data_IF_585922626800
#
_entry.id   IF_585922626800
#
_cell.length_a   1.000
_cell.length_b   1.000
_cell.length_c   1.000
_cell.angle_alpha   90.00
_cell.angle_beta   90.00
_cell.angle_gamma   90.00
#
_symmetry.space_group_name_H-M   'P 1'
#
loop_
_entity.id
_entity.type
_entity.pdbx_description
1 polymer ?
#
# COMPACT_ATOMS: atom_id res chain seq x y z
N UNK A 1 -13.46 -13.07 11.21
CA UNK A 1 -12.32 -13.39 12.23
C UNK A 1 -11.24 -13.09 12.50
N UNK A 2 -10.70 -12.25 11.13
CA UNK A 2 -9.57 -11.35 11.50
C UNK A 2 -9.53 -10.50 12.46
N UNK A 3 -10.56 -9.76 12.61
CA UNK A 3 -10.74 -8.79 13.92
C UNK A 3 -10.55 -9.12 15.12
N UNK A 4 -11.03 -10.34 15.24
CA UNK A 4 -11.20 -11.06 16.61
C UNK A 4 -9.59 -11.05 16.89
N UNK A 5 -8.97 -11.44 16.28
CA UNK A 5 -7.51 -11.72 16.48
C UNK A 5 -6.63 -10.47 16.63
N UNK A 6 -6.59 -9.52 15.71
CA UNK A 6 -6.65 -7.88 16.03
C UNK A 6 -6.88 -7.81 17.82
N UNK A 7 -8.54 -7.80 17.90
CA UNK A 7 -8.87 -7.66 19.30
C UNK A 7 -8.12 -8.37 20.29
N UNK A 8 -7.57 -9.56 20.24
CA UNK A 8 -7.04 -10.82 20.99
C UNK A 8 -6.01 -10.08 21.18
N UNK A 9 -5.03 -9.54 20.35
CA UNK A 9 -3.65 -9.20 20.15
C UNK A 9 -3.64 -7.23 21.01
N UNK A 10 -4.07 -6.66 20.79
CA UNK A 10 -4.76 -5.42 21.61
C UNK A 10 -4.51 -5.80 22.83
N UNK A 11 -5.55 -7.03 23.40
CA UNK A 11 -5.40 -7.08 24.85
C UNK A 11 -4.60 -7.90 25.69
N UNK A 12 -3.66 -8.56 24.32
CA UNK A 12 -2.63 -8.91 24.63
C UNK A 12 -1.16 -7.69 25.24
N UNK A 13 -1.42 -7.10 24.99
CA UNK A 13 -0.79 -5.56 24.77
C UNK A 13 0.86 -5.88 23.89
N UNK A 14 0.78 -6.96 22.71
CA UNK A 14 1.18 -7.23 21.72
C UNK A 14 1.28 -5.85 20.72
N UNK A 15 2.43 -5.14 20.32
CA UNK A 15 2.26 -4.06 19.56
C UNK A 15 2.42 -4.73 18.02
N UNK A 16 1.75 -4.54 17.53
CA UNK A 16 1.74 -5.17 15.94
C UNK A 16 3.10 -4.50 14.93
N UNK A 17 3.99 -5.01 14.42
CA UNK A 17 4.82 -4.61 13.80
C UNK A 17 4.01 -4.00 12.31
N UNK A 18 5.41 -3.67 11.41
CA UNK A 18 4.82 -3.07 9.96
C UNK A 18 4.32 -4.59 8.82
N UNK A 19 4.84 -5.67 9.44
CA UNK A 19 4.79 -6.62 8.71
C UNK A 19 3.12 -7.76 8.73
N UNK A 20 2.71 -7.35 9.88
CA UNK A 20 1.65 -7.78 11.10
C UNK A 20 0.59 -6.79 10.46
N UNK A 21 0.69 -5.75 10.35
CA UNK A 21 -0.48 -4.36 9.56
C UNK A 21 -0.35 -4.82 8.13
N UNK A 22 0.70 -5.21 7.63
CA UNK A 22 0.61 -5.38 5.95
C UNK A 22 -0.32 -6.79 5.62
N UNK A 23 -0.22 -7.76 6.26
CA UNK A 23 -1.12 -8.98 6.40
C UNK A 23 -2.30 -9.03 6.83
N UNK A 24 -2.79 -7.82 7.49
CA UNK A 24 -3.96 -7.21 8.19
C UNK A 24 -4.88 -6.62 6.87
N UNK A 25 -4.02 -5.57 5.87
CA UNK A 25 -4.70 -4.85 4.84
C UNK A 25 -4.77 -6.16 3.68
N UNK A 26 -3.93 -6.87 3.63
CA UNK A 26 -4.65 -8.26 2.18
C UNK A 26 -5.07 -8.20 2.93
N UNK A 27 -5.88 -8.81 4.15
CA UNK A 27 -6.78 -9.90 4.53
C UNK A 27 -7.82 -9.37 4.56
N UNK A 28 -8.45 -7.56 4.75
CA UNK A 28 -9.29 -6.92 4.84
C UNK A 28 -9.29 -6.80 3.40
N UNK A 29 -8.72 -6.32 2.21
CA UNK A 29 -8.42 -6.02 0.81
C UNK A 29 -9.39 -6.89 0.51
N UNK A 30 -9.09 -8.02 0.68
CA UNK A 30 -9.14 -9.38 0.30
C UNK A 30 -10.72 -9.72 0.40
N UNK A 31 -11.54 -9.17 1.09
CA UNK A 31 -12.52 -9.69 1.68
C UNK A 31 -13.80 -7.99 1.46
N UNK A 32 -13.03 -7.04 0.62
CA UNK A 32 -13.52 -5.80 0.33
C UNK A 32 -14.29 -5.26 1.65
N UNK A 33 -13.67 -5.51 2.62
CA UNK A 33 -13.48 -4.31 3.93
C UNK A 33 -12.61 -3.43 3.83
N UNK A 34 -13.06 -2.26 2.99
CA UNK A 34 -12.59 -1.31 2.80
C UNK A 34 -12.11 -0.18 3.89
N UNK A 35 -13.21 -0.21 4.78
CA UNK A 35 -12.92 0.95 6.00
C UNK A 35 -11.90 0.52 7.13
N UNK A 36 -11.67 -1.05 6.99
CA UNK A 36 -10.35 -1.94 7.77
C UNK A 36 -8.96 -1.44 7.31
N UNK A 37 -9.21 -1.81 5.42
CA UNK A 37 -7.72 -1.08 5.02
C UNK A 37 -7.35 0.09 5.19
N UNK A 38 -8.23 0.84 4.66
CA UNK A 38 -7.77 2.66 5.17
C UNK A 38 -7.02 2.82 6.51
N UNK A 39 -8.15 2.05 7.84
CA UNK A 39 -7.92 2.11 8.85
C UNK A 39 -6.59 1.64 9.25
N UNK A 40 -5.86 0.76 8.43
CA UNK A 40 -4.41 0.26 9.15
C UNK A 40 -3.86 0.76 7.74
N UNK A 41 -3.83 1.18 6.81
CA UNK A 41 -2.82 2.08 6.08
C UNK A 41 -2.41 3.15 6.55
N UNK A 42 -3.57 3.79 7.41
CA UNK A 42 -3.43 4.91 8.34
C UNK A 42 -2.34 4.81 9.44
N UNK A 43 -2.60 3.41 10.14
CA UNK A 43 -1.84 2.97 11.27
C UNK A 43 -0.60 2.87 10.61
N UNK A 44 -0.32 2.31 9.42
CA UNK A 44 1.65 1.90 9.31
C UNK A 44 2.05 3.16 8.69
N UNK A 45 1.15 3.94 8.46
CA UNK A 45 1.98 5.39 8.05
C UNK A 45 2.20 6.57 9.27
N UNK A 46 0.96 6.05 10.63
CA UNK A 46 1.27 6.81 11.42
C UNK A 46 2.49 6.12 12.46
N UNK A 47 3.13 4.56 11.79
CA UNK A 47 4.09 3.82 12.61
C UNK A 47 5.21 4.53 11.79
N UNK A 48 5.63 4.46 11.04
CA UNK A 48 6.33 5.13 9.92
C UNK A 48 6.91 6.65 10.33
N UNK A 49 6.07 7.58 10.63
CA UNK A 49 6.23 8.83 10.81
C UNK A 49 7.06 8.97 12.05
N UNK A 50 6.64 7.67 13.56
CA UNK A 50 6.64 8.00 14.64
C UNK A 50 8.53 7.22 14.54
N UNK A 51 8.34 6.08 13.74
CA UNK A 51 10.28 5.67 13.65
C UNK A 51 10.98 6.92 13.03
N UNK A 52 10.67 7.79 12.04
CA UNK A 52 11.27 8.96 11.41
C UNK A 52 11.71 9.86 12.59
N UNK A 53 10.77 10.06 13.07
CA UNK A 53 11.02 10.85 14.68
C UNK A 53 12.17 10.83 15.57
N UNK A 54 11.65 9.31 15.38
CA UNK A 54 12.79 8.79 17.25
C UNK A 54 14.64 8.68 16.38
N UNK A 55 15.04 8.65 14.91
CA UNK A 55 15.73 7.87 14.24
C UNK A 55 16.15 6.80 14.27
N UNK A 56 16.45 6.23 12.97
CA UNK A 56 16.42 5.01 12.36
C UNK A 56 17.84 4.38 13.10
N UNK A 57 18.47 4.90 14.28
CA UNK A 57 19.69 4.08 15.07
C UNK A 57 18.64 3.90 16.33
N UNK A 58 17.53 3.85 16.82
CA UNK A 58 17.10 3.14 17.44
C UNK A 58 16.83 1.83 17.86
N UNK A 59 17.85 1.49 18.02
CA UNK A 59 17.99 -0.38 18.34
C UNK A 59 16.65 -1.19 18.72
N UNK A 60 15.77 -0.53 18.59
CA UNK A 60 14.28 -0.91 18.59
C UNK A 60 14.21 -1.85 17.66
N UNK A 61 13.44 -3.59 17.89
CA UNK A 61 13.86 -4.61 17.18
C UNK A 61 11.90 -4.81 16.36
N UNK A 62 11.56 -3.54 16.17
CA UNK A 62 10.33 -3.73 15.31
C UNK A 62 10.20 -1.79 14.59
N UNK A 63 11.09 -1.87 13.64
CA UNK A 63 10.71 -0.34 12.97
C UNK A 63 10.12 -0.68 11.61
N UNK A 64 9.17 0.49 11.22
CA UNK A 64 8.37 0.44 10.50
C UNK A 64 9.04 0.89 9.58
N UNK A 65 9.52 -0.02 8.16
CA UNK A 65 9.75 1.10 7.38
C UNK A 65 8.71 1.17 6.48
N UNK A 66 9.93 2.09 4.88
CA UNK A 66 9.36 2.36 4.35
C UNK A 66 8.95 0.95 3.04
N UNK A 67 9.45 0.14 3.00
CA UNK A 67 8.81 -1.42 2.30
C UNK A 67 7.68 -2.11 2.79
N UNK A 68 7.81 -1.93 4.47
CA UNK A 68 6.16 -2.24 4.92
C UNK A 68 5.07 -1.25 4.52
N UNK A 69 5.42 0.30 4.74
CA UNK A 69 3.75 0.80 4.07
C UNK A 69 4.03 0.64 2.42
N UNK A 70 5.28 0.62 0.98
CA UNK A 70 4.72 0.08 0.44
C UNK A 70 3.75 -1.20 0.08
N UNK A 71 4.56 -1.75 0.79
CA UNK A 71 4.03 -3.24 0.67
C UNK A 71 2.67 -3.70 1.10
N UNK A 72 2.10 -2.49 2.42
CA UNK A 72 0.46 -2.92 2.48
C UNK A 72 -0.10 -2.21 1.28
N UNK A 73 0.43 -0.62 0.57
CA UNK A 73 -0.55 -0.13 -0.19
C UNK A 73 -0.41 -0.34 -1.23
N UNK A 74 0.61 -2.00 -1.70
CA UNK A 74 0.71 -3.10 -2.90
C UNK A 74 -0.74 -3.76 -2.77
N UNK A 75 -0.83 -4.04 -1.65
CA UNK A 75 -1.86 -5.16 -1.06
C UNK A 75 -2.90 -4.64 -1.35
N UNK A 76 -3.25 -3.61 -0.87
CA UNK A 76 -4.47 -2.69 -0.74
C UNK A 76 -5.01 -2.63 -2.03
N UNK A 77 -4.52 -2.07 -3.28
CA UNK A 77 -4.32 -1.84 -4.59
C UNK A 77 -5.15 -3.37 -5.62
N UNK A 78 -4.01 -4.60 -4.53
CA UNK A 78 -4.69 -5.67 -5.26
C UNK A 78 -5.89 -6.22 -4.75
N UNK A 79 -6.12 -5.95 -3.71
CA UNK A 79 -7.38 -6.22 -2.77
C UNK A 79 -8.65 -5.69 -3.97
N UNK A 80 -8.67 -4.09 -3.61
CA UNK A 80 -9.42 -3.37 -3.99
C UNK A 80 -9.64 -3.89 -5.60
N UNK A 81 -8.80 -4.06 -6.55
CA UNK A 81 -8.86 -4.54 -7.89
C UNK A 81 -9.53 -5.28 -7.54
N UNK A 82 -9.49 -6.56 -6.56
CA UNK A 82 -10.03 -7.99 -7.12
C UNK A 82 -11.28 -8.15 -6.06
N UNK A 83 -11.64 -8.16 -5.44
CA UNK A 83 -12.62 -8.18 -3.96
C UNK A 83 -13.64 -6.63 -3.88
N UNK A 84 -13.33 -5.67 -3.99
CA UNK A 84 -14.11 -3.88 -4.20
C UNK A 84 -15.44 -3.85 -5.35
N UNK A 85 -16.23 -3.65 -4.69
CA UNK A 85 -17.53 -2.95 -5.38
C UNK A 85 -16.85 -1.38 -5.71
N UNK A 86 -16.33 -0.63 -4.73
CA UNK A 86 -15.88 0.67 -4.89
C UNK A 86 -13.93 0.45 -5.61
N UNK A 87 -13.61 0.95 -6.89
CA UNK A 87 -12.74 1.83 -7.04
C UNK A 87 -11.97 2.53 -6.66
N UNK A 88 -11.25 2.37 -5.49
CA UNK A 88 -10.43 3.30 -4.71
C UNK A 88 -8.74 3.18 -5.24
N UNK A 89 -8.35 2.73 -6.68
CA UNK A 89 -7.25 2.81 -7.28
C UNK A 89 -6.53 3.71 -7.21
N UNK A 90 -7.15 4.98 -7.95
CA UNK A 90 -6.69 6.57 -7.92
C UNK A 90 -6.48 6.88 -6.90
N UNK A 91 -7.43 6.77 -5.74
CA UNK A 91 -7.21 7.40 -4.51
C UNK A 91 -6.25 7.08 -3.94
N UNK A 92 -5.40 5.28 -3.68
CA UNK A 92 -4.59 4.87 -2.99
C UNK A 92 -3.08 5.40 -3.92
N UNK A 93 -3.24 5.51 -5.31
CA UNK A 93 -2.20 5.68 -5.85
C UNK A 93 -1.77 7.27 -5.51
N UNK A 94 -2.87 7.92 -5.68
CA UNK A 94 -2.94 9.70 -5.46
C UNK A 94 -1.74 9.53 -3.49
N UNK A 95 -2.64 9.15 -3.03
CA UNK A 95 -1.73 8.95 -1.47
C UNK A 95 -0.73 8.43 -1.25
N UNK A 96 -0.55 7.26 -1.85
CA UNK A 96 1.05 7.12 -2.30
C UNK A 96 2.29 8.00 -2.75
N UNK A 97 1.79 8.76 -3.86
CA UNK A 97 2.77 9.86 -4.20
C UNK A 97 2.52 11.30 -3.18
N UNK A 98 1.48 11.50 -2.58
CA UNK A 98 1.64 12.27 -1.61
C UNK A 98 2.13 11.96 -0.30
N UNK A 99 2.52 11.15 0.21
CA UNK A 99 3.14 10.26 1.21
C UNK A 99 4.36 11.07 0.91
N UNK A 100 5.61 10.98 0.00
CA UNK A 100 6.44 11.50 -0.51
C UNK A 100 6.47 13.40 -0.10
N UNK A 101 5.27 13.99 -0.63
CA UNK A 101 5.07 15.28 0.05
C UNK A 101 5.85 15.49 1.63
N UNK A 102 4.81 14.82 2.65
CA UNK A 102 4.75 14.18 4.07
C UNK A 102 6.34 13.69 4.66
N UNK A 103 7.28 13.73 3.60
CA UNK A 103 8.88 13.13 3.90
C UNK A 103 8.89 11.93 3.70
N UNK A 104 7.88 10.85 3.80
CA UNK A 104 7.89 9.40 3.32
C UNK A 104 7.69 9.66 1.82
N UNK A 105 9.04 9.29 1.38
CA UNK A 105 9.13 8.57 0.15
C UNK A 105 9.14 7.35 0.11
N UNK A 106 7.90 7.15 -0.65
CA UNK A 106 7.51 6.05 -0.93
C UNK A 106 6.77 5.91 -2.44
N UNK A 107 8.07 6.30 -3.82
CA UNK A 107 7.75 6.23 -4.89
C UNK A 107 6.88 5.05 -5.73
N UNK A 108 6.17 4.86 -6.04
CA UNK A 108 5.76 3.70 -6.52
C UNK A 108 6.51 2.57 -7.46
N UNK A 109 6.67 1.88 -6.91
CA UNK A 109 7.90 0.59 -7.46
C UNK A 109 7.26 -0.14 -8.48
N UNK A 110 7.81 -0.98 -9.04
CA UNK A 110 7.29 -1.95 -10.50
C UNK A 110 6.46 -2.67 -10.22
N UNK A 111 6.52 -3.28 -8.67
CA UNK A 111 5.41 -4.04 -8.25
C UNK A 111 4.04 -2.74 -8.64
N UNK A 112 3.79 -1.78 -7.77
CA UNK A 112 2.46 -0.95 -7.99
C UNK A 112 2.30 -0.80 -9.46
N UNK A 113 3.30 -0.47 -10.84
CA UNK A 113 3.09 -0.64 -11.88
C UNK A 113 2.62 -1.60 -12.61
N UNK A 114 2.77 -3.13 -11.87
CA UNK A 114 2.14 -4.39 -12.76
C UNK A 114 1.08 -4.47 -12.07
N UNK A 115 0.68 -3.89 -11.18
CA UNK A 115 -0.91 -4.15 -10.53
C UNK A 115 -1.65 -3.09 -11.49
N UNK A 116 -1.13 -1.95 -11.26
CA UNK A 116 -2.02 -0.87 -12.40
C UNK A 116 -1.69 -1.52 -13.87
N UNK A 117 -1.10 -2.17 -14.38
CA UNK A 117 -1.05 -2.62 -15.79
C UNK A 117 -1.95 -3.69 -15.35
N UNK A 118 -2.16 -4.65 -14.97
CA UNK A 118 -2.95 -5.45 -15.02
C UNK A 118 -4.77 -5.48 -14.81
N UNK A 119 -4.98 -4.22 -14.22
CA UNK A 119 -6.25 -3.76 -14.08
C UNK A 119 -6.71 -3.67 -15.58
N UNK A 120 -5.86 -2.83 -16.05
CA UNK A 120 -6.03 -2.00 -17.42
C UNK A 120 -6.29 -3.44 -18.24
N UNK A 121 -5.27 -4.80 -18.18
CA UNK A 121 -5.70 -5.81 -19.14
C UNK A 121 -6.75 -6.26 -19.15
N UNK A 122 -7.51 -6.37 -18.01
CA UNK A 122 -8.76 -7.33 -17.32
C UNK A 122 -9.95 -5.95 -17.79
N UNK A 123 -9.83 -5.05 -18.46
CA UNK A 123 -10.67 -4.08 -19.02
C UNK A 123 -11.37 -3.44 -17.81
N UNK A 124 -10.48 -3.40 -16.48
CA UNK A 124 -11.22 -2.52 -15.16
C UNK A 124 -11.04 -0.82 -15.92
N UNK A 125 -12.08 0.13 -15.85
CA UNK A 125 -11.95 1.35 -15.77
C UNK A 125 -10.89 1.74 -15.39
N UNK A 126 -9.89 2.14 -15.15
CA UNK A 126 -9.15 2.68 -14.41
C UNK A 126 -8.82 4.37 -14.84
N UNK A 127 -8.33 5.16 -13.63
CA UNK A 127 -8.08 6.47 -13.48
C UNK A 127 -6.97 7.12 -14.56
N UNK A 128 -6.14 6.08 -14.74
CA UNK A 128 -5.30 5.87 -15.79
C UNK A 128 -4.96 5.13 -16.96
N UNK A 129 -4.56 5.66 -18.31
CA UNK A 129 -3.84 4.75 -19.62
C UNK A 129 -3.09 4.28 -19.24
N UNK A 130 -3.06 3.07 -19.89
CA UNK A 130 -1.25 2.25 -20.30
C UNK A 130 -0.58 3.37 -20.96
N UNK A 131 -0.61 4.55 -21.54
CA UNK A 131 0.40 5.23 -22.04
C UNK A 131 0.64 6.38 -21.09
N UNK A 132 -0.13 6.91 -19.80
CA UNK A 132 0.22 7.60 -18.89
C UNK A 132 0.91 6.73 -17.96
N UNK A 133 0.60 5.38 -17.66
CA UNK A 133 1.72 4.71 -16.66
C UNK A 133 2.88 4.14 -17.29
N UNK A 134 3.16 3.65 -18.43
CA UNK A 134 4.10 3.74 -19.41
C UNK A 134 5.34 4.96 -19.46
N UNK A 135 4.34 6.73 -19.21
CA UNK A 135 5.42 7.52 -19.59
C UNK A 135 5.70 7.75 -17.65
N UNK A 136 5.38 7.75 -16.77
CA UNK A 136 5.13 7.32 -14.97
C UNK A 136 6.29 6.50 -14.93
N UNK A 137 6.86 5.13 -15.32
CA UNK A 137 7.18 4.47 -15.17
C UNK A 137 9.05 5.10 -15.80
N UNK A 138 8.82 5.11 -17.24
CA UNK A 138 9.94 6.15 -17.59
C UNK A 138 10.62 7.23 -17.03
N UNK A 139 9.59 8.14 -16.45
CA UNK A 139 9.84 9.14 -15.72
C UNK A 139 10.75 9.01 -14.40
N UNK A 140 9.80 7.74 -13.61
CA UNK A 140 10.81 7.30 -12.34
C UNK A 140 11.85 6.12 -12.68
N UNK A 141 12.41 6.01 -13.94
CA UNK A 141 13.83 5.10 -14.22
C UNK A 141 13.26 3.65 -13.70
N UNK A 142 11.69 3.01 -13.88
CA UNK A 142 11.03 1.91 -13.78
C UNK A 142 11.19 1.64 -15.46
N UNK A 143 11.91 0.14 -15.51
CA UNK A 143 11.42 -0.62 -16.72
C UNK A 143 10.39 -1.28 -17.15
N UNK A 144 9.29 -1.04 -17.63
CA UNK A 144 8.20 -1.78 -17.92
C UNK A 144 8.63 -2.87 -18.47
N UNK A 145 7.79 -3.90 -18.12
CA UNK A 145 7.86 -5.87 -18.68
C UNK A 145 7.36 -5.63 -20.19
N UNK A 146 6.36 -4.43 -20.40
CA UNK A 146 5.91 -4.86 -21.83
C UNK A 146 5.95 -2.91 -22.13
N UNK A 147 5.99 -2.62 -23.46
CA UNK A 147 6.20 -1.46 -23.91
C UNK A 147 4.77 -1.33 -24.87
N UNK A 148 4.09 -0.16 -24.11
CA UNK A 148 2.59 0.03 -24.36
C UNK A 148 2.82 1.74 -24.90
N UNK A 149 2.63 0.92 -26.76
CA UNK A 149 2.64 2.56 -27.64
C UNK A 149 1.06 3.04 -27.99
#
# INVERSE_FOLDING_TARGET
EAMKYVEELRESKLELDGRSVCVLVDVFARTGDIDNVEKFLDHICEMRRKAMQQGEDSKSLSVTTNKDVLDAFNSALTGFYLYSTEDKTAQLVKRLRKLSDEGISLPPDRITYTILISHIDLGVDTPMSLKEIDKQMRAEAITPDKVYV
#
